data_IF_401231511338
#
_entry.id   IF_401231511338
#
_cell.length_a   1.000
_cell.length_b   1.000
_cell.length_c   1.000
_cell.angle_alpha   90.00
_cell.angle_beta   90.00
_cell.angle_gamma   90.00
#
_symmetry.space_group_name_H-M   'P 1'
#
loop_
_entity.id
_entity.type
_entity.pdbx_description
1 polymer ?
#
# COMPACT_ATOMS: atom_id res chain seq x y z
N UNK A 1 -12.45 -8.26 8.83
CA UNK A 1 -11.29 -8.23 7.91
C UNK A 1 -10.82 -9.51 7.18
N UNK A 2 -9.94 -9.59 6.41
CA UNK A 2 -9.42 -10.75 5.53
C UNK A 2 -8.21 -11.01 6.51
N UNK A 3 -8.59 -12.05 7.59
CA UNK A 3 -6.98 -12.56 8.47
C UNK A 3 -5.72 -13.26 7.32
N UNK A 4 -5.84 -13.99 6.63
CA UNK A 4 -5.09 -14.79 6.08
C UNK A 4 -4.33 -13.16 4.61
N UNK A 5 -4.99 -13.17 4.40
CA UNK A 5 -4.16 -11.83 3.53
C UNK A 5 -3.31 -10.69 4.47
N UNK A 6 -4.41 -10.44 5.42
CA UNK A 6 -3.16 -9.43 6.76
C UNK A 6 -2.31 -10.47 6.95
N UNK A 7 -2.24 -11.41 6.92
CA UNK A 7 -0.56 -12.48 7.48
C UNK A 7 -0.13 -12.21 6.86
N UNK A 8 -0.28 -12.51 4.93
CA UNK A 8 0.58 -12.83 4.16
C UNK A 8 1.70 -11.82 3.31
N UNK A 9 0.59 -10.53 3.73
CA UNK A 9 0.78 -9.39 2.80
C UNK A 9 1.19 -8.26 3.26
N UNK A 10 0.64 -7.63 4.66
CA UNK A 10 0.84 -6.73 5.52
C UNK A 10 1.60 -6.94 6.76
N UNK A 11 2.63 -5.62 6.97
CA UNK A 11 3.55 -6.25 8.03
C UNK A 11 2.57 -5.94 9.84
N UNK A 12 1.51 -5.99 9.53
CA UNK A 12 0.68 -5.78 10.85
C UNK A 12 1.13 -7.09 11.63
N UNK A 13 1.56 -8.38 11.34
CA UNK A 13 2.02 -9.72 12.59
C UNK A 13 3.37 -9.04 12.92
N UNK A 14 4.00 -8.21 12.56
CA UNK A 14 5.32 -7.93 13.56
C UNK A 14 4.99 -7.12 14.43
N UNK A 15 5.93 -7.52 15.81
CA UNK A 15 5.50 -7.49 16.76
C UNK A 15 6.40 -5.70 17.11
N UNK A 16 5.69 -4.95 17.55
CA UNK A 16 6.18 -3.52 18.42
C UNK A 16 6.42 -4.09 20.25
N UNK A 17 7.64 -3.14 20.32
CA UNK A 17 7.95 -4.06 21.99
C UNK A 17 7.07 -2.42 22.51
N UNK A 18 6.59 -2.66 23.56
CA UNK A 18 5.51 -1.97 24.47
C UNK A 18 6.92 -0.73 25.41
N UNK A 19 8.21 -1.12 25.24
CA UNK A 19 9.08 -0.18 26.44
C UNK A 19 9.88 1.00 24.97
N UNK A 20 9.55 0.85 23.93
CA UNK A 20 10.19 1.81 23.15
C UNK A 20 9.23 2.17 21.77
N UNK A 21 8.23 1.28 21.84
CA UNK A 21 7.48 1.56 20.78
C UNK A 21 7.98 0.97 18.68
N UNK A 22 8.90 0.86 18.95
CA UNK A 22 9.87 0.20 17.77
C UNK A 22 9.61 -1.45 17.68
N UNK A 23 10.00 -1.74 16.27
CA UNK A 23 9.99 -2.68 15.82
C UNK A 23 10.27 -3.78 16.26
N UNK A 24 10.30 -5.17 16.93
CA UNK A 24 11.14 -5.73 17.63
C UNK A 24 12.35 -6.32 16.49
N UNK A 25 13.30 -6.22 16.29
CA UNK A 25 14.57 -6.84 15.64
C UNK A 25 14.88 -8.07 15.91
N UNK A 26 14.65 -9.26 15.24
CA UNK A 26 15.04 -10.54 15.24
C UNK A 26 16.95 -10.83 15.41
N UNK A 27 17.65 -9.23 15.52
CA UNK A 27 18.92 -9.78 16.21
C UNK A 27 19.32 -9.38 17.70
N UNK A 28 17.93 -9.01 18.38
CA UNK A 28 18.30 -8.82 19.22
C UNK A 28 17.20 -9.92 20.37
N UNK A 29 16.71 -10.82 19.83
CA UNK A 29 16.08 -11.90 20.41
C UNK A 29 16.63 -13.06 20.88
N UNK A 30 16.57 -13.62 21.96
CA UNK A 30 17.11 -15.12 22.02
C UNK A 30 16.64 -16.40 21.51
N UNK A 31 17.35 -16.85 20.70
CA UNK A 31 17.26 -17.67 19.99
C UNK A 31 16.96 -17.75 18.32
N UNK A 32 16.85 -16.03 17.91
CA UNK A 32 16.32 -15.93 16.67
C UNK A 32 17.63 -15.40 15.89
N UNK A 33 17.61 -15.83 14.48
CA UNK A 33 19.21 -15.82 13.76
C UNK A 33 18.51 -14.37 12.92
N UNK A 34 19.40 -13.67 12.01
CA UNK A 34 19.10 -12.74 10.96
C UNK A 34 19.48 -14.03 9.62
N UNK A 35 18.76 -13.47 8.91
CA UNK A 35 18.87 -14.47 7.34
C UNK A 35 19.91 -14.03 7.09
N UNK A 36 20.89 -15.44 6.29
CA UNK A 36 22.21 -14.73 5.64
C UNK A 36 21.69 -13.97 4.67
N UNK A 37 20.71 -14.14 3.95
CA UNK A 37 20.53 -13.62 2.85
C UNK A 37 20.01 -12.10 2.27
N UNK A 38 20.14 -11.65 3.76
CA UNK A 38 19.49 -10.37 3.92
C UNK A 38 20.29 -9.18 3.28
N UNK A 39 19.97 -8.42 2.37
CA UNK A 39 20.92 -7.24 1.92
C UNK A 39 21.43 -6.16 3.52
N UNK A 40 22.64 -5.36 3.29
CA UNK A 40 22.69 -5.16 4.68
C UNK A 40 22.05 -3.71 4.89
N UNK A 41 21.50 -3.41 4.08
CA UNK A 41 20.70 -2.12 4.38
C UNK A 41 19.28 -2.17 4.71
N UNK A 42 19.04 -3.70 5.06
CA UNK A 42 17.53 -3.80 6.02
C UNK A 42 17.74 -4.29 7.01
N UNK A 43 17.35 -5.10 7.85
CA UNK A 43 16.90 -5.64 9.03
C UNK A 43 15.59 -6.55 8.77
N UNK A 44 16.25 -7.71 10.11
CA UNK A 44 14.88 -8.45 9.90
C UNK A 44 14.29 -7.87 11.01
N UNK A 45 12.68 -8.81 11.35
CA UNK A 45 11.97 -8.34 12.14
C UNK A 45 11.28 -9.53 13.13
N UNK A 46 10.50 -9.80 13.68
CA UNK A 46 9.57 -10.40 14.82
C UNK A 46 8.68 -10.78 14.80
N UNK A 47 8.13 -12.01 14.44
CA UNK A 47 6.38 -12.42 14.78
C UNK A 47 6.37 -12.97 15.58
N UNK A 48 5.08 -13.60 16.17
CA UNK A 48 4.91 -14.48 17.18
C UNK A 48 4.25 -15.50 16.28
N UNK A 49 4.55 -16.79 16.21
CA UNK A 49 4.10 -18.29 15.85
C UNK A 49 3.87 -19.58 16.37
N UNK A 50 3.05 -20.64 16.84
CA UNK A 50 3.18 -21.44 17.61
C UNK A 50 3.78 -21.59 18.87
N UNK A 51 3.43 -20.28 19.49
CA UNK A 51 3.83 -20.24 21.12
C UNK A 51 5.47 -19.33 20.77
N UNK A 52 5.70 -19.48 19.71
CA UNK A 52 7.48 -19.00 20.15
C UNK A 52 7.43 -17.69 19.15
N UNK A 53 8.76 -16.93 19.35
CA UNK A 53 8.94 -15.91 18.19
C UNK A 53 9.78 -16.15 16.91
N UNK A 54 9.56 -15.80 16.01
CA UNK A 54 9.68 -16.28 14.61
C UNK A 54 10.44 -15.29 13.81
N UNK A 55 11.27 -15.22 12.74
CA UNK A 55 11.84 -14.32 12.37
C UNK A 55 11.14 -13.85 10.89
N UNK A 56 11.03 -12.41 10.70
CA UNK A 56 10.40 -12.05 9.61
C UNK A 56 11.46 -11.54 8.63
N UNK A 57 11.96 -12.08 7.52
CA UNK A 57 12.37 -11.54 6.62
C UNK A 57 11.41 -10.74 5.25
N UNK A 58 12.10 -9.09 5.29
CA UNK A 58 11.18 -8.07 4.80
C UNK A 58 11.32 -8.29 3.39
N UNK A 59 12.13 -9.08 2.67
CA UNK A 59 12.01 -9.13 0.77
C UNK A 59 11.17 -10.69 0.88
N UNK A 60 11.22 -11.60 1.66
CA UNK A 60 10.23 -12.94 1.33
C UNK A 60 8.98 -12.97 1.82
N UNK A 61 8.69 -12.28 3.59
CA UNK A 61 7.36 -12.44 4.00
C UNK A 61 6.90 -13.75 4.01
N UNK A 62 7.35 -14.47 4.40
CA UNK A 62 7.17 -16.07 4.13
C UNK A 62 6.69 -16.51 5.75
N UNK A 63 5.29 -15.64 6.25
CA UNK A 63 5.17 -16.03 7.62
C UNK A 63 3.93 -16.95 7.53
N UNK A 64 4.45 -17.95 8.89
CA UNK A 64 2.94 -18.55 9.13
C UNK A 64 1.29 -18.51 9.03
N UNK A 65 0.58 -19.00 8.27
CA UNK A 65 -1.23 -18.69 9.08
C UNK A 65 -1.29 -18.60 10.16
N UNK A 66 -0.25 -19.12 11.27
CA UNK A 66 -1.09 -18.85 12.53
C UNK A 66 -0.33 -18.23 13.40
N UNK A 67 0.38 -17.04 12.61
CA UNK A 67 0.72 -15.99 13.52
C UNK A 67 -0.05 -15.11 14.02
N UNK A 68 0.08 -14.61 15.00
CA UNK A 68 -0.40 -13.69 15.98
C UNK A 68 -1.02 -11.96 15.43
N UNK A 69 -1.98 -12.13 15.37
CA UNK A 69 -2.36 -10.53 14.83
C UNK A 69 -2.44 -9.86 16.69
N UNK A 70 -3.73 -10.59 17.47
CA UNK A 70 -4.04 -9.79 18.72
C UNK A 70 -3.10 -10.23 19.81
N UNK A 71 -3.20 -9.31 20.94
CA UNK A 71 -2.40 -9.33 22.12
C UNK A 71 -1.44 -9.32 22.48
N UNK A 72 -0.80 -9.28 23.65
CA UNK A 72 0.44 -9.55 24.28
C UNK A 72 1.20 -10.43 24.38
N UNK A 73 2.51 -10.29 23.95
CA UNK A 73 3.07 -11.11 24.08
C UNK A 73 4.66 -10.88 24.96
N UNK A 74 5.38 -11.75 25.33
CA UNK A 74 6.53 -11.86 26.41
C UNK A 74 7.79 -11.80 25.81
N UNK A 75 8.78 -11.31 25.07
CA UNK A 75 9.85 -11.93 24.31
C UNK A 75 11.09 -12.13 25.28
N UNK A 76 12.08 -12.95 25.25
CA UNK A 76 13.57 -12.86 25.79
C UNK A 76 14.55 -12.24 25.20
N UNK A 77 15.32 -11.36 25.48
CA UNK A 77 16.57 -10.55 24.43
C UNK A 77 17.77 -12.00 24.91
N UNK A 78 18.88 -11.13 24.13
CA UNK A 78 19.96 -12.04 24.11
C UNK A 78 20.95 -11.32 25.28
N UNK A 79 20.40 -9.85 25.72
CA UNK A 79 20.97 -9.38 26.88
C UNK A 79 20.22 -9.76 28.32
N UNK A 80 19.35 -10.90 28.02
CA UNK A 80 18.53 -11.32 29.46
C UNK A 80 17.50 -11.18 29.67
N UNK A 81 17.20 -9.46 29.34
CA UNK A 81 15.82 -8.84 29.40
C UNK A 81 14.56 -9.64 28.47
N UNK A 82 13.29 -9.22 29.19
CA UNK A 82 12.42 -9.80 28.85
C UNK A 82 11.66 -8.32 28.61
N UNK A 83 11.05 -8.65 27.24
CA UNK A 83 10.27 -7.34 26.74
C UNK A 83 8.74 -7.55 26.60
N UNK A 84 7.57 -6.65 26.99
CA UNK A 84 6.38 -6.81 26.33
C UNK A 84 6.30 -6.11 24.66
N UNK A 85 5.45 -6.94 24.17
CA UNK A 85 5.03 -6.83 22.72
C UNK A 85 4.25 -7.10 22.37
N UNK A 86 3.48 -6.73 20.95
CA UNK A 86 1.63 -6.24 20.68
C UNK A 86 1.91 -6.23 19.30
N UNK A 87 1.87 -7.12 18.48
CA UNK A 87 1.50 -6.99 16.89
C UNK A 87 1.17 -5.54 16.51
N UNK A 88 1.64 -5.37 15.00
CA UNK A 88 1.05 -4.09 14.72
C UNK A 88 -0.56 -4.19 14.46
N UNK A 89 -1.39 -5.09 14.45
CA UNK A 89 -2.41 -5.44 13.69
C UNK A 89 -3.40 -4.88 14.84
N UNK A 90 -3.04 -5.68 16.39
CA UNK A 90 -3.43 -5.00 17.73
C UNK A 90 -3.59 -3.59 18.02
N UNK A 91 -2.46 -2.80 17.73
CA UNK A 91 -2.19 -1.18 18.20
C UNK A 91 -3.12 -1.14 16.83
N UNK A 92 -3.27 -1.31 15.49
CA UNK A 92 -3.76 -0.57 14.81
C UNK A 92 -5.32 -0.76 15.43
N UNK A 93 -5.60 -1.82 15.69
CA UNK A 93 -7.18 -2.02 16.43
C UNK A 93 -7.85 -1.45 17.34
N UNK A 94 -6.87 -1.25 18.22
CA UNK A 94 -6.95 -0.44 19.39
C UNK A 94 -6.97 0.94 19.40
N UNK A 95 -6.29 1.85 18.20
CA UNK A 95 -6.47 3.29 17.98
C UNK A 95 -7.44 3.27 16.74
N UNK A 96 -8.11 2.42 16.08
CA UNK A 96 -9.02 2.51 14.93
C UNK A 96 -10.14 2.34 16.07
N UNK A 97 -10.28 1.54 17.18
CA UNK A 97 -11.52 1.29 18.14
C UNK A 97 -11.92 2.55 18.52
N UNK A 98 -11.42 3.71 18.93
CA UNK A 98 -11.62 4.95 19.10
C UNK A 98 -12.46 6.01 18.35
N UNK A 99 -12.15 5.53 17.08
CA UNK A 99 -13.08 6.21 15.88
C UNK A 99 -14.44 4.82 15.88
N UNK A 100 -15.46 5.49 16.79
CA UNK A 100 -16.67 5.00 16.38
C UNK A 100 -17.35 5.81 15.04
N UNK A 101 -18.56 4.96 14.75
CA UNK A 101 -18.73 5.42 13.81
C UNK A 101 -19.84 7.38 14.14
N UNK A 102 -19.72 7.09 15.22
CA UNK A 102 -20.77 8.33 15.96
C UNK A 102 -19.32 9.80 16.30
N UNK A 103 -18.43 8.89 16.63
CA UNK A 103 -16.97 9.87 17.07
C UNK A 103 -16.16 10.58 15.70
N UNK A 104 -16.52 9.60 14.65
CA UNK A 104 -16.53 9.78 12.86
C UNK A 104 -17.63 11.34 12.30
N UNK A 105 -18.49 10.77 12.66
CA UNK A 105 -20.02 11.64 12.45
C UNK A 105 -20.07 12.73 13.57
N UNK A 106 -19.23 13.02 14.35
CA UNK A 106 -19.03 14.06 15.42
C UNK A 106 -17.87 15.20 14.43
N UNK A 107 -16.98 14.31 13.50
CA UNK A 107 -16.30 15.32 13.12
C UNK A 107 -16.40 15.88 11.73
N UNK A 108 -17.30 15.06 11.03
CA UNK A 108 -17.52 15.21 9.90
C UNK A 108 -18.85 15.33 9.77
N UNK A 109 -19.61 16.07 8.53
CA UNK A 109 -21.53 15.40 8.38
C UNK A 109 -21.53 14.72 7.91
N UNK A 110 -21.03 13.38 7.79
CA UNK A 110 -21.40 11.78 7.68
C UNK A 110 -22.21 10.92 8.56
N UNK A 111 -23.55 10.81 8.15
CA UNK A 111 -23.95 10.34 9.34
C UNK A 111 -23.71 9.04 9.83
N UNK A 112 -23.09 8.79 11.06
CA UNK A 112 -22.70 7.33 11.19
C UNK A 112 -23.92 5.90 10.65
N UNK A 113 -25.19 5.79 10.54
CA UNK A 113 -25.45 5.25 9.89
C UNK A 113 -25.02 4.43 8.15
N UNK A 114 -24.61 5.56 7.84
CA UNK A 114 -24.25 5.92 6.27
C UNK A 114 -22.42 5.55 6.47
N UNK A 115 -21.82 5.51 7.71
CA UNK A 115 -20.29 5.22 7.97
C UNK A 115 -20.46 3.91 8.08
N UNK A 116 -21.09 3.13 9.29
CA UNK A 116 -21.34 1.78 9.49
C UNK A 116 -21.94 0.74 8.06
N UNK A 117 -22.95 1.83 7.33
CA UNK A 117 -23.45 0.90 6.09
C UNK A 117 -22.45 0.72 4.87
N UNK A 118 -21.38 1.83 4.44
CA UNK A 118 -20.77 1.46 3.55
C UNK A 118 -19.27 0.75 4.13
N UNK A 119 -19.18 0.70 5.71
CA UNK A 119 -18.09 -0.12 6.03
C UNK A 119 -18.41 -1.42 5.91
N UNK A 120 -19.70 -2.11 6.24
CA UNK A 120 -20.49 -3.43 6.05
C UNK A 120 -20.42 -3.44 4.80
N UNK A 121 -20.79 -3.06 3.74
CA UNK A 121 -20.71 -2.95 2.45
C UNK A 121 -19.76 -3.25 1.60
N UNK A 122 -18.30 -2.46 1.90
CA UNK A 122 -17.13 -2.45 1.30
C UNK A 122 -16.44 -4.02 1.97
N UNK A 123 -16.66 -3.90 3.53
CA UNK A 123 -16.24 -5.40 3.64
C UNK A 123 -16.34 -6.86 3.22
N UNK A 124 -18.20 -6.70 2.77
CA UNK A 124 -18.86 -7.75 2.15
C UNK A 124 -18.53 -8.12 0.65
N UNK A 125 -18.31 -6.72 -0.19
CA UNK A 125 -17.93 -6.97 -0.99
C UNK A 125 -16.70 -6.91 -2.05
N UNK A 126 -16.48 -7.94 -3.04
CA UNK A 126 -15.47 -8.68 -3.92
C UNK A 126 -15.48 -8.48 -5.17
N UNK A 127 -15.25 -7.79 -6.04
CA UNK A 127 -13.80 -6.83 -6.03
C UNK A 127 -14.23 -5.35 -5.04
N UNK A 128 -13.42 -4.92 -4.38
CA UNK A 128 -13.88 -3.27 -3.90
C UNK A 128 -12.00 -2.24 -4.59
N UNK A 129 -12.24 -1.63 -5.63
CA UNK A 129 -11.65 -0.90 -5.75
C UNK A 129 -11.90 0.32 -5.63
N UNK A 130 -10.88 1.28 -4.68
CA UNK A 130 -10.66 2.85 -4.36
C UNK A 130 -9.67 3.78 -5.19
N UNK A 131 -10.77 4.59 -5.84
CA UNK A 131 -9.83 5.38 -6.80
C UNK A 131 -9.78 6.73 -6.33
N UNK A 132 -8.79 7.43 -5.84
CA UNK A 132 -8.40 8.27 -5.07
C UNK A 132 -7.46 9.32 -6.28
N UNK A 133 -8.11 11.02 -5.96
CA UNK A 133 -7.35 11.91 -6.88
C UNK A 133 -6.57 12.97 -6.39
N UNK A 134 -6.67 13.89 -7.01
CA UNK A 134 -5.62 14.92 -6.61
C UNK A 134 -5.93 15.98 -5.24
N UNK A 135 -7.08 16.05 -5.33
CA UNK A 135 -7.27 17.34 -4.17
C UNK A 135 -7.70 16.10 -2.63
N UNK A 136 -6.90 14.67 -2.55
CA UNK A 136 -6.75 14.29 -1.62
C UNK A 136 -5.45 14.00 -0.76
N UNK A 137 -4.37 13.99 -2.36
CA UNK A 137 -3.04 14.42 -1.62
C UNK A 137 -2.26 15.54 -1.56
N UNK A 138 -3.15 16.74 -2.50
CA UNK A 138 -2.92 18.40 -2.25
C UNK A 138 -3.18 18.77 -0.85
N UNK A 139 -3.29 18.18 0.10
CA UNK A 139 -3.38 18.60 1.23
C UNK A 139 -2.09 18.15 2.27
N UNK A 140 -2.05 19.15 3.47
CA UNK A 140 -1.15 18.76 4.52
C UNK A 140 -0.50 17.53 4.90
N UNK A 141 -1.79 16.81 5.30
CA UNK A 141 -2.15 15.16 6.06
C UNK A 141 -2.38 14.35 4.53
N UNK A 142 -2.61 14.58 3.53
CA UNK A 142 -2.83 13.99 2.25
C UNK A 142 -1.98 12.44 2.56
N UNK A 143 -0.68 12.36 2.72
CA UNK A 143 -0.23 10.91 2.67
C UNK A 143 -0.60 9.94 4.06
N UNK A 144 -1.61 10.23 5.02
CA UNK A 144 -2.01 9.93 6.09
C UNK A 144 -3.73 9.50 5.49
N UNK A 145 -4.19 10.36 4.83
CA UNK A 145 -5.23 9.88 3.97
C UNK A 145 -5.24 8.83 2.92
N UNK A 146 -3.73 8.78 2.49
CA UNK A 146 -3.61 7.76 1.35
C UNK A 146 -3.68 6.65 1.84
N UNK A 147 -2.70 6.55 3.36
CA UNK A 147 -2.38 5.04 3.88
C UNK A 147 -3.76 4.77 4.23
N UNK A 148 -4.76 5.81 5.11
CA UNK A 148 -5.81 5.00 5.20
C UNK A 148 -7.04 4.48 4.37
N UNK A 149 -6.70 4.88 3.06
CA UNK A 149 -7.86 4.94 2.35
C UNK A 149 -7.05 2.98 1.58
N UNK A 150 -6.07 3.28 1.62
CA UNK A 150 -4.60 1.80 1.22
C UNK A 150 -5.13 0.44 2.59
N UNK A 151 -5.37 0.92 3.62
CA UNK A 151 -5.37 0.18 4.68
C UNK A 151 -7.06 -0.22 4.47
N UNK A 152 -8.37 0.30 3.96
CA UNK A 152 -9.27 -0.54 3.93
C UNK A 152 -9.13 -2.03 2.89
N UNK A 153 -8.96 -1.43 1.76
CA UNK A 153 -8.41 -2.44 0.73
C UNK A 153 -7.32 -3.68 1.17
N UNK A 154 -6.43 -3.32 2.20
CA UNK A 154 -5.77 -4.17 2.47
C UNK A 154 -6.65 -5.47 3.67
N UNK A 155 -7.07 -4.35 4.63
CA UNK A 155 -7.86 -5.07 5.15
C UNK A 155 -9.14 -6.34 4.74
N UNK A 156 -9.42 -6.03 3.62
CA UNK A 156 -10.13 -6.62 2.97
C UNK A 156 -10.28 -7.67 2.24
N UNK A 157 -8.50 -7.64 1.65
CA UNK A 157 -7.90 -8.30 1.21
C UNK A 157 -8.34 -8.35 -0.40
N UNK A 158 -8.74 -7.07 -0.63
CA UNK A 158 -8.90 -6.42 -2.07
C UNK A 158 -7.73 -6.04 -3.08
N UNK A 159 -6.31 -6.41 -2.93
CA UNK A 159 -5.25 -6.18 -3.33
C UNK A 159 -4.72 -7.48 -4.63
N UNK A 160 -4.51 -7.59 -5.67
CA UNK A 160 -3.78 -7.80 -6.49
C UNK A 160 -4.96 -8.62 -7.44
N UNK A 161 -5.91 -8.53 -8.13
CA UNK A 161 -6.79 -8.67 -8.60
C UNK A 161 -7.31 -8.14 -9.79
N UNK A 162 -7.84 -7.90 -10.90
CA UNK A 162 -8.89 -7.16 -12.20
C UNK A 162 -9.95 -6.62 -11.01
N UNK A 163 -9.67 -5.38 -10.96
CA UNK A 163 -11.07 -4.88 -10.38
C UNK A 163 -10.86 -4.46 -8.94
N UNK A 164 -9.92 -5.05 -8.33
CA UNK A 164 -9.67 -4.66 -6.95
C UNK A 164 -8.42 -3.34 -6.58
N UNK A 165 -8.50 -3.21 -5.69
CA UNK A 165 -7.07 -2.50 -5.27
C UNK A 165 -7.33 -0.76 -4.60
N UNK A 166 -6.28 0.04 -4.82
CA UNK A 166 -6.09 1.12 -4.38
C UNK A 166 -4.90 1.70 -5.69
N UNK A 167 -5.79 2.68 -6.47
CA UNK A 167 -5.28 3.59 -7.98
C UNK A 167 -5.42 5.56 -6.93
N UNK A 168 -4.17 5.63 -7.49
CA UNK A 168 -4.23 7.43 -7.49
C UNK A 168 -4.64 7.83 -8.77
N UNK A 169 -5.05 8.66 -8.94
CA UNK A 169 -5.59 9.77 -10.44
C UNK A 169 -4.68 11.01 -10.23
N UNK A 170 -3.68 11.21 -10.99
CA UNK A 170 -2.86 12.67 -10.99
C UNK A 170 -2.13 12.83 -12.14
N UNK A 171 -3.29 14.00 -12.97
CA UNK A 171 -2.95 14.11 -14.23
C UNK A 171 -1.94 13.01 -15.12
N UNK A 172 -0.87 13.15 -15.60
CA UNK A 172 -0.08 12.12 -16.55
C UNK A 172 1.59 12.37 -16.01
N UNK A 173 1.56 11.52 -14.77
CA UNK A 173 3.03 10.85 -13.86
C UNK A 173 3.22 10.11 -14.62
N UNK A 174 2.53 8.61 -15.05
CA UNK A 174 3.32 7.62 -15.56
C UNK A 174 3.44 7.06 -17.14
N UNK A 175 3.51 8.82 -18.13
CA UNK A 175 3.87 8.81 -19.23
C UNK A 175 4.82 7.81 -19.66
N UNK A 176 4.76 6.69 -20.16
CA UNK A 176 5.94 5.22 -21.13
C UNK A 176 6.53 6.41 -22.82
N UNK A 177 5.84 7.36 -22.69
CA UNK A 177 6.51 8.08 -24.37
C UNK A 177 7.02 9.57 -23.86
N UNK A 178 7.70 10.16 -24.78
CA UNK A 178 8.58 11.27 -24.84
C UNK A 178 7.34 12.12 -24.93
N UNK A 179 6.82 12.56 -23.92
CA UNK A 179 5.80 13.61 -24.53
C UNK A 179 6.27 14.79 -25.39
N UNK A 180 7.23 15.48 -25.20
CA UNK A 180 7.43 16.64 -25.95
C UNK A 180 7.35 16.44 -27.39
N UNK A 181 7.38 14.67 -27.99
CA UNK A 181 7.15 14.62 -29.49
C UNK A 181 6.10 15.03 -29.87
N UNK A 182 4.92 14.56 -28.55
CA UNK A 182 3.61 14.53 -29.07
C UNK A 182 3.03 16.33 -28.88
N UNK A 183 3.63 16.85 -27.98
CA UNK A 183 2.92 18.36 -27.79
C UNK A 183 3.64 19.43 -28.76
N UNK A 184 5.10 18.73 -29.28
CA UNK A 184 6.08 19.46 -30.23
C UNK A 184 6.30 18.82 -31.64
N UNK A 185 5.29 18.99 -32.14
CA UNK A 185 5.10 18.20 -33.50
C UNK A 185 6.64 18.63 -34.51
N UNK A 186 7.60 17.91 -34.93
CA UNK A 186 9.27 17.86 -35.67
C UNK A 186 8.42 18.90 -36.55
N UNK A 187 7.55 18.89 -37.60
CA UNK A 187 7.03 18.88 -38.71
C UNK A 187 6.50 20.42 -38.62
N UNK A 188 5.50 20.92 -37.63
CA UNK A 188 5.11 22.01 -37.25
C UNK A 188 5.91 22.80 -35.95
N UNK A 189 6.83 23.85 -36.06
CA UNK A 189 7.81 23.97 -34.58
C UNK A 189 6.98 25.28 -34.07
N UNK A 190 6.43 25.77 -34.71
CA UNK A 190 5.34 27.07 -34.96
C UNK A 190 4.35 26.99 -33.97
N UNK A 191 4.30 25.41 -34.43
CA UNK A 191 2.30 25.16 -33.72
C UNK A 191 2.40 25.34 -31.80
N UNK A 192 1.77 26.07 -31.22
CA UNK A 192 1.15 25.93 -29.88
C UNK A 192 0.49 24.60 -29.17
N UNK A 193 1.33 24.13 -28.69
CA UNK A 193 0.96 22.74 -28.12
C UNK A 193 -0.33 22.90 -27.67
N UNK A 194 -1.17 21.83 -28.32
CA UNK A 194 -2.79 21.80 -27.54
C UNK A 194 -2.77 21.79 -25.88
N UNK A 195 -3.64 22.42 -25.29
CA UNK A 195 -3.45 22.24 -23.34
C UNK A 195 -3.90 21.45 -23.06
N UNK A 196 -4.57 20.51 -24.06
CA UNK A 196 -5.57 19.31 -23.51
C UNK A 196 -6.01 17.89 -24.27
N UNK A 197 -4.73 17.25 -24.12
CA UNK A 197 -4.47 15.89 -24.66
C UNK A 197 -4.06 15.07 -23.21
N UNK A 198 -5.74 15.00 -23.13
CA UNK A 198 -5.92 13.67 -21.99
C UNK A 198 -4.99 12.21 -22.58
N UNK A 199 -4.41 12.02 -21.48
CA UNK A 199 -3.89 10.46 -21.31
C UNK A 199 -4.10 9.51 -20.55
N UNK A 200 -5.02 8.78 -21.13
CA UNK A 200 -5.33 7.43 -20.11
C UNK A 200 -3.98 6.18 -20.03
N UNK A 201 -4.00 5.85 -19.22
CA UNK A 201 -2.12 4.64 -19.36
C UNK A 201 -3.23 3.50 -18.57
N UNK A 202 -2.70 2.20 -19.09
CA UNK A 202 -2.67 0.82 -19.14
C UNK A 202 -1.56 0.53 -17.62
N UNK A 203 -1.63 0.22 -16.81
CA UNK A 203 -0.71 -0.62 -15.25
C UNK A 203 0.42 -1.69 -16.17
N UNK A 204 1.80 -1.17 -15.57
CA UNK A 204 2.27 -2.15 -16.44
C UNK A 204 3.47 -2.31 -14.85
N UNK A 205 3.70 -3.08 -14.42
CA UNK A 205 4.74 -2.72 -12.72
C UNK A 205 6.24 -2.13 -13.52
N UNK A 206 5.99 -0.95 -12.47
CA UNK A 206 6.89 -0.33 -12.59
C UNK A 206 8.66 -0.89 -12.79
N UNK A 207 8.43 -1.86 -12.06
CA UNK A 207 9.98 -2.74 -12.42
C UNK A 207 10.55 -3.10 -13.60
N UNK A 208 9.66 -3.17 -14.92
CA UNK A 208 10.25 -3.59 -15.78
C UNK A 208 10.58 -2.19 -16.64
N UNK A 209 9.99 -1.27 -16.36
CA UNK A 209 10.16 0.22 -17.23
C UNK A 209 11.42 0.53 -16.63
N UNK A 210 11.78 0.65 -15.44
CA UNK A 210 12.40 1.19 -14.80
C UNK A 210 13.90 -0.22 -14.84
N UNK A 211 13.74 -0.82 -15.21
CA UNK A 211 14.78 -1.65 -15.72
C UNK A 211 15.18 -1.99 -17.15
N UNK A 212 14.61 -1.79 -17.83
CA UNK A 212 14.59 -2.47 -19.46
C UNK A 212 14.22 -0.82 -20.51
N UNK A 213 13.71 0.30 -19.72
CA UNK A 213 13.10 1.24 -20.71
C UNK A 213 12.08 0.89 -21.84
N UNK A 214 11.64 1.90 -22.27
CA UNK A 214 10.63 1.71 -23.25
C UNK A 214 10.44 0.49 -24.30
N UNK A 215 9.79 -0.52 -24.47
CA UNK A 215 10.02 -1.58 -25.20
C UNK A 215 10.16 -1.16 -27.07
N UNK A 216 10.59 -1.64 -27.70
CA UNK A 216 10.35 -1.34 -29.41
C UNK A 216 9.43 -0.99 -29.80
N UNK A 217 8.24 -1.88 -28.82
CA UNK A 217 6.94 -1.89 -29.87
C UNK A 217 6.12 -0.66 -28.94
N UNK A 218 6.50 0.15 -27.84
CA UNK A 218 6.06 0.96 -27.16
C UNK A 218 6.56 2.27 -28.20
N UNK A 219 6.36 2.05 -29.59
CA UNK A 219 6.28 3.67 -30.58
C UNK A 219 5.01 4.20 -30.95
N UNK A 220 5.02 5.51 -30.59
CA UNK A 220 3.72 5.95 -31.18
C UNK A 220 3.96 7.13 -32.05
N UNK A 221 3.26 7.31 -33.32
CA UNK A 221 3.99 7.87 -34.10
C UNK A 221 2.97 9.09 -33.88
N UNK A 222 3.39 10.44 -34.51
CA UNK A 222 2.30 11.45 -34.37
C UNK A 222 1.25 11.46 -35.22
N UNK A 223 -0.46 11.77 -34.52
CA UNK A 223 -1.21 12.02 -34.97
C UNK A 223 -1.71 12.71 -36.22
N UNK A 224 -1.58 13.24 -37.29
CA UNK A 224 -2.20 14.30 -37.96
C UNK A 224 -2.84 15.20 -38.20
N UNK A 225 -3.76 14.63 -37.17
CA UNK A 225 -5.09 15.66 -37.31
C UNK A 225 -6.16 15.91 -36.15
N UNK A 226 -4.84 16.01 -34.52
CA UNK A 226 -5.78 17.11 -34.00
C UNK A 226 -5.94 15.93 -32.30
N UNK A 227 -6.31 15.07 -32.99
CA UNK A 227 -7.05 13.48 -31.37
C UNK A 227 -7.09 12.33 -32.83
N UNK A 228 -6.29 11.61 -32.12
CA UNK A 228 -6.40 10.57 -32.62
C UNK A 228 -6.08 9.04 -31.71
N UNK A 229 -6.26 8.84 -30.31
CA UNK A 229 -6.70 7.64 -29.48
C UNK A 229 -7.56 7.51 -28.80
N UNK A 230 -8.30 6.45 -29.01
CA UNK A 230 -9.31 5.92 -27.74
C UNK A 230 -8.10 4.40 -27.61
N UNK A 231 -8.00 4.52 -26.27
CA UNK A 231 -7.10 3.61 -25.48
C UNK A 231 -8.34 2.41 -25.10
N UNK A 232 -8.92 1.86 -26.02
CA UNK A 232 -9.89 0.99 -25.36
C UNK A 232 -9.05 -0.28 -24.39
N UNK A 233 -9.25 -0.18 -23.24
CA UNK A 233 -9.23 -1.39 -22.10
C UNK A 233 -9.38 -2.91 -22.75
#
# INVERSE_FOLDING_TARGET
YDADFIRKFTDMPILIRSDNQKKLLAADVEGLEVPADMPEYRQAFVAYSKGKPVTVNPEKFDLPMDTLLEGEVTIRLKDGKTVKCRPVFDLLSEMASQWTPEAVEAETDMPASEIARIAREMAATKPVHIMYGASNYQWYHGDLKGRALSLLVALTGNIGHLGDGFSTYAGQYKMRYKGAAWWNVPELPDRKPAGTSFAYMLDYTLNDYAKNGPRPTMTCPFPKSGIKAWILY
#
